data_IF_560880225155
#
_entry.id   IF_560880225155
#
_cell.length_a   1.000
_cell.length_b   1.000
_cell.length_c   1.000
_cell.angle_alpha   90.00
_cell.angle_beta   90.00
_cell.angle_gamma   90.00
#
_symmetry.space_group_name_H-M   'P 1'
#
loop_
_entity.id
_entity.type
_entity.pdbx_description
1 polymer ?
#
# COMPACT_ATOMS: atom_id res chain seq x y z
N UNK A 1 1.47 -12.40 9.61
CA UNK A 1 1.85 -10.49 9.78
C UNK A 1 0.99 -10.21 10.69
N UNK A 2 -0.67 -10.11 10.20
CA UNK A 2 -1.78 -10.36 10.71
C UNK A 2 -1.93 -10.86 12.31
N UNK A 3 -1.19 -11.59 12.36
CA UNK A 3 -1.06 -12.61 13.93
C UNK A 3 -0.62 -11.68 15.07
N UNK A 4 0.67 -11.29 14.40
CA UNK A 4 1.64 -10.40 15.14
C UNK A 4 1.06 -8.77 15.89
N UNK A 5 0.06 -8.70 14.50
CA UNK A 5 -0.77 -7.34 14.93
C UNK A 5 -1.74 -7.73 16.49
N UNK A 6 -2.73 -9.01 15.98
CA UNK A 6 -3.67 -9.04 16.78
C UNK A 6 -2.46 -9.55 18.55
N UNK A 7 -1.70 -10.53 18.48
CA UNK A 7 -0.91 -11.04 19.90
C UNK A 7 -0.29 -9.36 20.43
N UNK A 8 -0.04 -8.22 19.60
CA UNK A 8 0.40 -7.07 20.68
C UNK A 8 -0.03 -5.67 19.16
N UNK A 9 -1.20 -5.15 19.86
CA UNK A 9 -1.83 -4.20 19.53
C UNK A 9 -0.94 -3.18 19.09
N UNK A 10 0.40 -2.76 19.93
CA UNK A 10 1.15 -1.86 19.69
C UNK A 10 1.75 -1.56 18.21
N UNK A 11 2.16 -2.93 17.34
CA UNK A 11 2.01 -3.08 16.02
C UNK A 11 1.41 -2.51 15.00
N UNK A 12 0.14 -2.83 16.02
CA UNK A 12 -0.86 -1.96 14.38
C UNK A 12 -0.88 -0.84 13.70
N UNK A 13 0.63 -0.16 14.23
CA UNK A 13 0.51 1.29 14.05
C UNK A 13 0.97 1.28 12.27
N UNK A 14 1.51 0.15 11.79
CA UNK A 14 2.20 -0.05 10.76
C UNK A 14 0.99 -0.99 9.52
N UNK A 15 0.14 -1.25 10.54
CA UNK A 15 -1.08 -1.63 9.89
C UNK A 15 -1.43 -1.44 8.61
N UNK A 16 -1.39 -0.05 8.37
CA UNK A 16 -2.39 0.86 7.11
C UNK A 16 -0.78 0.45 6.02
N UNK A 17 0.61 0.14 6.26
CA UNK A 17 1.38 0.08 4.83
C UNK A 17 0.93 -1.01 4.82
N UNK A 18 1.08 -2.22 5.69
CA UNK A 18 1.38 -3.77 5.43
C UNK A 18 0.12 -3.98 4.66
N UNK A 19 -1.26 -3.89 5.25
CA UNK A 19 -2.01 -4.05 3.66
C UNK A 19 -1.73 -3.21 2.69
N UNK A 20 -1.41 -1.80 2.19
CA UNK A 20 -1.55 -1.38 1.58
C UNK A 20 -0.63 -1.83 0.59
N UNK A 21 0.84 -2.58 0.73
CA UNK A 21 1.85 -3.23 -0.05
C UNK A 21 1.30 -4.25 -0.78
N UNK A 22 0.78 -5.25 0.34
CA UNK A 22 0.06 -6.74 -0.04
C UNK A 22 -0.65 -6.55 -1.19
N UNK A 23 -1.80 -5.27 -1.11
CA UNK A 23 -2.12 -4.89 -2.49
C UNK A 23 -1.90 -4.42 -3.16
N UNK A 24 -0.66 -3.65 -3.19
CA UNK A 24 -0.19 -3.32 -4.76
C UNK A 24 0.70 -4.63 -5.27
N UNK A 25 1.24 -5.19 -4.39
CA UNK A 25 1.80 -6.14 -4.80
C UNK A 25 1.06 -7.64 -5.58
N UNK A 26 -0.55 -7.58 -5.13
CA UNK A 26 -1.30 -8.09 -6.20
C UNK A 26 -2.34 -7.30 -6.70
N UNK A 27 -1.95 -6.62 -7.62
CA UNK A 27 -2.83 -5.77 -8.03
C UNK A 27 -4.30 -5.67 -8.63
N UNK A 28 -4.39 -7.09 -9.35
CA UNK A 28 -6.14 -7.26 -10.03
C UNK A 28 -6.88 -7.60 -8.61
N UNK A 29 -6.22 -6.91 -7.36
CA UNK A 29 -7.45 -7.16 -6.14
C UNK A 29 -7.94 -5.72 -6.02
N UNK A 30 -7.34 -4.82 -6.61
CA UNK A 30 -8.12 -3.81 -6.89
C UNK A 30 -8.23 -3.49 -8.41
N UNK A 31 -9.67 -2.25 -8.39
CA UNK A 31 -9.79 -1.89 -9.48
C UNK A 31 -8.65 -0.76 -10.49
N UNK A 32 -8.54 -0.77 -11.65
CA UNK A 32 -7.33 0.21 -12.78
C UNK A 32 -7.19 1.68 -11.73
N UNK A 33 -8.76 2.01 -10.80
CA UNK A 33 -8.83 3.66 -10.52
C UNK A 33 -8.24 3.31 -8.96
N UNK A 34 -8.71 2.03 -8.30
CA UNK A 34 -8.20 1.73 -6.98
C UNK A 34 -6.76 1.44 -6.91
N UNK A 35 -6.22 0.93 -7.51
CA UNK A 35 -4.58 0.97 -7.74
C UNK A 35 -3.76 1.95 -7.62
N UNK A 36 -4.31 2.89 -8.89
CA UNK A 36 -4.03 4.46 -8.80
C UNK A 36 -4.14 5.13 -7.57
N UNK A 37 -5.04 5.23 -7.37
CA UNK A 37 -5.43 5.88 -5.47
C UNK A 37 -4.54 4.97 -4.60
N UNK A 38 -4.42 4.21 -4.63
CA UNK A 38 -2.99 3.06 -3.92
C UNK A 38 -2.05 3.29 -3.70
N UNK A 39 -1.56 3.33 -5.31
CA UNK A 39 -0.15 4.29 -5.41
C UNK A 39 0.14 5.37 -4.92
N UNK A 40 -0.60 6.30 -4.97
CA UNK A 40 -0.85 7.66 -4.61
C UNK A 40 -0.95 8.11 -3.26
N UNK A 41 -1.25 6.99 -2.40
CA UNK A 41 -1.41 6.71 -0.99
C UNK A 41 -0.33 5.97 -0.30
N UNK A 42 0.55 5.68 -0.96
CA UNK A 42 1.68 4.74 -0.36
C UNK A 42 2.67 6.54 -0.98
N UNK A 43 2.72 7.03 -1.54
CA UNK A 43 3.76 7.75 -1.35
C UNK A 43 3.34 9.22 -0.39
N UNK A 44 2.15 9.28 -0.11
CA UNK A 44 1.69 10.10 1.27
C UNK A 44 2.42 9.36 2.38
N UNK A 45 2.38 8.14 2.55
CA UNK A 45 2.44 7.74 3.33
C UNK A 45 4.31 7.58 3.66
N UNK A 46 5.27 7.08 2.29
CA UNK A 46 6.31 6.90 2.29
C UNK A 46 7.08 8.45 2.22
N UNK A 47 6.58 9.10 1.14
CA UNK A 47 7.91 10.38 0.95
C UNK A 47 6.93 11.71 1.65
N UNK A 48 5.74 11.68 1.94
CA UNK A 48 5.55 13.32 2.92
C UNK A 48 5.18 12.62 4.37
N UNK A 49 5.31 11.37 4.59
CA UNK A 49 5.58 10.98 5.88
C UNK A 49 3.85 11.64 7.02
N UNK A 50 2.86 11.11 5.92
CA UNK A 50 2.00 11.44 6.86
C UNK A 50 0.93 10.43 7.36
N UNK A 51 0.54 10.78 8.44
CA UNK A 51 -0.06 9.71 9.53
C UNK A 51 -1.29 9.35 9.37
N UNK A 52 -2.06 7.81 8.83
CA UNK A 52 -3.20 7.69 8.43
C UNK A 52 -4.70 8.70 8.82
N UNK A 53 -4.22 9.28 10.03
CA UNK A 53 -5.78 10.18 10.42
C UNK A 53 -5.69 11.48 9.30
N UNK A 54 -4.41 12.00 8.79
CA UNK A 54 -4.16 12.95 8.25
C UNK A 54 -4.69 12.93 6.78
N UNK A 55 -4.35 11.40 6.23
CA UNK A 55 -4.80 11.19 5.06
C UNK A 55 -6.22 10.71 5.01
N UNK A 56 -7.22 10.16 6.10
CA UNK A 56 -8.47 9.70 5.79
C UNK A 56 -8.86 11.06 6.40
N UNK A 57 -8.85 11.78 6.61
CA UNK A 57 -9.51 13.63 6.75
C UNK A 57 -9.21 14.10 5.22
N UNK A 58 -8.32 13.91 4.42
CA UNK A 58 -8.11 14.39 3.16
C UNK A 58 -8.98 13.50 2.30
N UNK A 59 -9.22 12.14 2.60
CA UNK A 59 -9.70 11.25 1.44
C UNK A 59 -11.08 10.62 1.91
N UNK A 60 -11.17 11.04 2.89
CA UNK A 60 -12.81 10.49 3.14
C UNK A 60 -13.76 11.23 2.37
N UNK A 61 -13.81 12.55 1.60
CA UNK A 61 -15.12 12.83 0.67
C UNK A 61 -14.86 12.59 -0.53
N UNK A 62 -13.25 12.04 -0.93
CA UNK A 62 -13.05 11.31 -1.88
C UNK A 62 -13.40 9.59 -2.00
N UNK A 63 -13.35 9.13 -1.08
CA UNK A 63 -13.76 7.35 -0.74
C UNK A 63 -15.16 7.31 -0.15
N UNK A 64 -16.08 8.32 0.21
CA UNK A 64 -17.34 7.77 0.41
C UNK A 64 -17.82 7.18 -0.25
N UNK A 65 -18.62 5.95 -0.31
CA UNK A 65 -19.52 5.33 -1.08
C UNK A 65 -20.47 6.14 -1.65
N UNK A 66 -21.04 6.98 -1.13
CA UNK A 66 -21.94 8.00 -1.95
C UNK A 66 -22.02 8.64 -2.33
N UNK A 67 -20.48 9.01 -2.71
CA UNK A 67 -19.82 10.50 -3.63
C UNK A 67 -18.87 10.07 -4.87
N UNK A 68 -19.20 8.49 -5.00
CA UNK A 68 -17.35 7.87 -5.80
C UNK A 68 -18.38 7.14 -7.14
N UNK A 69 -17.97 7.56 -8.25
CA UNK A 69 -18.20 7.04 -9.17
C UNK A 69 -17.69 6.11 -10.25
N UNK A 70 -16.70 5.31 -9.05
CA UNK A 70 -15.94 4.23 -9.38
C UNK A 70 -15.47 3.67 -8.39
N UNK A 71 -15.02 1.75 -8.39
CA UNK A 71 -14.99 0.59 -7.83
C UNK A 71 -13.43 1.03 -6.42
N UNK A 72 -13.22 0.80 -6.04
CA UNK A 72 -12.21 0.41 -5.19
C UNK A 72 -11.69 -0.84 -5.49
N UNK A 73 -12.68 -1.87 -5.21
CA UNK A 73 -12.37 -3.29 -5.10
C UNK A 73 -12.24 -3.77 -6.56
N UNK A 74 -11.77 -4.39 -7.48
CA UNK A 74 -11.74 -5.25 -8.70
C UNK A 74 -13.12 -5.92 -8.50
N UNK A 75 -13.71 -5.64 -9.86
CA UNK A 75 -14.55 -6.66 -10.42
C UNK A 75 -13.73 -7.37 -11.73
N UNK A 76 -14.92 -8.74 -12.28
CA UNK A 76 -14.10 -9.38 -13.51
C UNK A 76 -13.74 -8.72 -14.63
N UNK A 77 -14.57 -7.18 -14.63
CA UNK A 77 -14.34 -6.75 -16.04
C UNK A 77 -13.61 -5.03 -15.63
N UNK A 78 -13.05 -4.61 -14.73
CA UNK A 78 -12.20 -3.78 -14.22
C UNK A 78 -11.48 -4.37 -12.87
N UNK A 79 -10.14 -4.52 -13.28
CA UNK A 79 -8.80 -5.19 -12.55
C UNK A 79 -8.10 -4.23 -12.72
N UNK A 80 -7.41 -3.70 -11.39
CA UNK A 80 -6.11 -3.08 -11.54
C UNK A 80 -4.74 -3.87 -12.19
N UNK A 81 -3.90 -3.21 -13.03
CA UNK A 81 -2.44 -4.13 -13.69
C UNK A 81 -1.34 -2.53 -13.96
N UNK A 82 -0.35 -3.05 -13.67
CA UNK A 82 0.73 -2.39 -14.22
C UNK A 82 0.94 -2.41 -15.24
N UNK A 83 1.86 -1.34 -15.82
CA UNK A 83 1.90 -1.51 -17.79
C UNK A 83 3.07 -2.10 -17.76
N UNK A 84 3.78 -2.38 -16.83
CA UNK A 84 5.20 -3.72 -17.01
C UNK A 84 5.07 -4.39 -15.46
N UNK A 85 5.51 -5.59 -15.80
CA UNK A 85 5.65 -6.26 -14.79
C UNK A 85 6.65 -6.29 -13.91
N UNK A 86 6.42 -5.83 -12.47
CA UNK A 86 7.56 -5.03 -11.69
C UNK A 86 8.07 -6.03 -11.12
N UNK A 87 9.09 -5.84 -10.76
CA UNK A 87 10.44 -6.84 -9.91
C UNK A 87 10.15 -6.22 -8.49
N UNK A 88 9.85 -6.81 -7.60
CA UNK A 88 9.50 -6.75 -5.83
C UNK A 88 11.27 -6.90 -5.37
N UNK A 89 11.40 -5.87 -5.17
CA UNK A 89 12.81 -6.46 -4.32
C UNK A 89 12.88 -6.66 -2.77
N UNK A 90 11.43 -6.50 -2.56
CA UNK A 90 11.38 -6.95 -1.04
C UNK A 90 9.52 -7.30 -1.05
N UNK A 91 9.61 -8.60 -0.59
CA UNK A 91 7.97 -9.25 -0.54
C UNK A 91 7.64 -9.66 0.73
N UNK A 92 6.25 -9.50 1.20
CA UNK A 92 5.72 -10.39 2.41
C UNK A 92 6.33 -11.43 3.03
N UNK A 93 6.81 -12.26 2.36
CA UNK A 93 7.59 -13.62 2.96
C UNK A 93 8.98 -12.96 3.45
N UNK A 94 9.83 -11.24 3.19
CA UNK A 94 10.78 -11.10 3.61
C UNK A 94 10.51 -10.69 5.20
N UNK A 95 9.00 -10.05 5.09
CA UNK A 95 8.77 -9.20 6.16
C UNK A 95 8.64 -10.86 7.63
N UNK A 96 8.33 -11.23 6.69
CA UNK A 96 7.88 -12.64 7.86
C UNK A 96 9.21 -13.54 8.18
N UNK A 97 10.37 -13.36 7.54
CA UNK A 97 11.67 -13.57 7.97
C UNK A 97 12.13 -12.99 8.74
N UNK A 98 12.20 -11.70 8.92
CA UNK A 98 13.16 -10.88 9.67
C UNK A 98 12.24 -10.82 11.18
N UNK A 99 11.00 -11.47 11.34
CA UNK A 99 10.94 -11.87 12.11
C UNK A 99 9.95 -10.80 12.98
N UNK A 100 9.38 -11.49 14.18
CA UNK A 100 8.13 -10.42 15.13
C UNK A 100 8.69 -9.47 15.46
N UNK A 101 10.13 -9.63 16.39
CA UNK A 101 10.80 -8.15 16.82
C UNK A 101 11.07 -7.24 15.77
N UNK A 102 11.17 -7.84 14.34
CA UNK A 102 11.83 -6.61 14.08
C UNK A 102 10.61 -5.65 12.80
N UNK A 103 9.75 -6.51 12.93
CA UNK A 103 8.57 -6.50 12.64
C UNK A 103 7.67 -5.06 11.74
N UNK A 104 7.87 -4.04 12.92
CA UNK A 104 7.49 -2.54 12.47
C UNK A 104 8.45 -2.08 11.24
N UNK A 105 9.67 -2.51 11.49
CA UNK A 105 10.76 -1.57 10.87
C UNK A 105 11.10 -2.33 9.65
N UNK A 106 10.35 -3.44 9.54
CA UNK A 106 10.64 -4.31 8.24
C UNK A 106 9.64 -4.17 7.30
N UNK A 107 8.63 -3.73 7.90
CA UNK A 107 6.94 -3.29 7.02
C UNK A 107 7.23 -1.66 6.37
N UNK A 108 7.80 -1.27 7.76
CA UNK A 108 8.66 0.41 6.83
C UNK A 108 9.52 0.37 5.30
N UNK A 109 10.56 -0.42 5.84
CA UNK A 109 11.14 -1.01 4.89
C UNK A 109 10.88 -1.37 3.53
N UNK A 110 9.44 -2.40 4.12
CA UNK A 110 9.12 -3.21 2.43
C UNK A 110 8.22 -2.10 1.89
N UNK A 111 7.35 -0.85 2.56
CA UNK A 111 6.76 0.09 1.91
C UNK A 111 7.90 1.28 1.05
N UNK A 112 8.99 1.26 1.90
CA UNK A 112 9.98 2.41 0.78
C UNK A 112 10.35 1.40 -0.59
N UNK A 113 11.08 -0.11 -0.06
CA UNK A 113 10.89 -0.98 -1.33
C UNK A 113 10.09 -0.76 -2.45
N UNK A 114 8.73 -1.24 -1.78
CA UNK A 114 7.49 -1.35 -2.76
C UNK A 114 7.17 0.15 -3.64
N UNK A 115 7.21 1.54 -3.30
CA UNK A 115 7.51 2.96 -3.63
C UNK A 115 8.31 2.65 -4.64
N UNK A 116 9.82 2.41 -4.09
CA UNK A 116 10.62 2.81 -5.69
C UNK A 116 10.74 1.85 -6.82
N UNK A 117 10.18 0.40 -6.09
CA UNK A 117 10.02 0.12 -7.46
C UNK A 117 8.54 0.35 -8.11
N UNK A 118 7.84 0.65 -8.03
CA UNK A 118 6.45 1.79 -8.72
C UNK A 118 6.55 2.74 -9.31
N UNK A 119 7.63 3.95 -8.43
CA UNK A 119 7.78 5.65 -8.75
C UNK A 119 8.42 5.17 -10.44
N UNK A 120 8.13 6.13 -10.58
CA UNK A 120 8.45 6.37 -12.51
C UNK A 120 10.34 6.61 -11.91
N UNK A 121 11.09 6.53 -12.89
CA UNK A 121 12.41 7.52 -12.94
C UNK A 121 12.56 8.69 -13.13
N UNK A 122 12.65 9.21 -12.08
CA UNK A 122 12.66 11.23 -12.43
C UNK A 122 13.53 11.01 -13.46
N UNK A 123 12.18 12.45 -14.65
CA UNK A 123 13.26 12.35 -15.73
C UNK A 123 13.94 13.70 -15.05
N UNK A 124 15.24 13.45 -15.40
CA UNK A 124 16.68 14.59 -15.35
C UNK A 124 16.21 15.49 -16.54
N UNK A 125 15.49 16.31 -16.18
CA UNK A 125 15.80 17.65 -17.49
C UNK A 125 17.23 18.53 -17.86
#
# INVERSE_FOLDING_TARGET
MLYWENEDPARGEVHHLMVLCYHLQHPSLYSAEGLAGAQQLLADFVENGLGPEAVRGRDQPKVASGARRWSITARPDNRGAYERPIVWSMRARDVVAGGATNYVENVRSWAASVWASIRPPAIEQ
#
